data_IF_151954937003
#
_entry.id   IF_151954937003
#
_cell.length_a   1.000
_cell.length_b   1.000
_cell.length_c   1.000
_cell.angle_alpha   90.00
_cell.angle_beta   90.00
_cell.angle_gamma   90.00
#
_symmetry.space_group_name_H-M   'P 1'
#
loop_
_entity.id
_entity.type
_entity.pdbx_description
1 polymer ?
#
# COMPACT_ATOMS: atom_id res chain seq x y z
N UNK A 1 45.19 -0.78 -37.10
CA UNK A 1 44.43 -2.01 -36.66
C UNK A 1 44.68 -1.70 -35.17
N UNK A 2 44.13 -1.93 -34.19
CA UNK A 2 42.47 -1.70 -34.37
C UNK A 2 42.42 -1.30 -32.77
N UNK A 3 41.26 0.27 -32.94
CA UNK A 3 39.91 0.24 -32.43
C UNK A 3 39.64 -0.04 -30.90
N UNK A 4 39.65 0.39 -30.00
CA UNK A 4 39.22 0.33 -28.83
C UNK A 4 37.66 0.71 -28.30
N UNK A 5 36.68 -0.21 -28.72
CA UNK A 5 35.28 0.03 -28.44
C UNK A 5 35.13 -0.13 -27.32
N UNK A 6 34.29 0.76 -26.54
CA UNK A 6 33.33 0.86 -25.71
C UNK A 6 33.23 -0.48 -25.24
N UNK A 7 32.88 -0.87 -23.74
CA UNK A 7 32.53 -2.19 -22.75
C UNK A 7 31.20 -1.32 -22.09
N UNK A 8 29.96 -0.97 -22.39
CA UNK A 8 28.84 -0.95 -21.43
C UNK A 8 28.42 -1.95 -20.81
N UNK A 9 28.94 -2.20 -19.68
CA UNK A 9 27.98 -2.90 -18.68
C UNK A 9 26.84 -3.05 -18.78
N UNK A 10 25.59 -4.27 -18.91
CA UNK A 10 24.51 -3.92 -18.63
C UNK A 10 23.83 -3.59 -17.15
N UNK A 11 22.70 -2.73 -17.21
CA UNK A 11 21.89 -1.88 -15.94
C UNK A 11 21.89 -3.50 -15.36
N UNK A 12 21.97 -2.93 -13.71
CA UNK A 12 21.05 -3.74 -12.86
C UNK A 12 19.82 -4.00 -12.58
N UNK A 13 19.08 -5.02 -12.80
CA UNK A 13 17.97 -4.90 -12.82
C UNK A 13 17.60 -4.90 -11.38
N UNK A 14 16.52 -4.23 -10.95
CA UNK A 14 15.90 -4.33 -9.29
C UNK A 14 15.14 -5.33 -9.09
N UNK A 15 15.49 -5.79 -7.88
CA UNK A 15 14.73 -7.02 -7.09
C UNK A 15 13.33 -7.54 -7.13
N UNK A 16 13.23 -8.36 -7.62
CA UNK A 16 11.32 -8.65 -8.09
C UNK A 16 10.55 -8.47 -7.11
N UNK A 17 10.53 -8.24 -5.59
CA UNK A 17 10.20 -8.26 -4.64
C UNK A 17 9.33 -7.47 -4.09
N UNK A 18 9.26 -5.98 -4.40
CA UNK A 18 8.69 -4.98 -4.03
C UNK A 18 7.31 -4.63 -4.39
N UNK A 19 6.91 -4.62 -6.02
CA UNK A 19 6.23 -4.84 -7.19
C UNK A 19 4.58 -5.54 -6.55
N UNK A 20 4.59 -6.72 -6.17
CA UNK A 20 4.12 -7.78 -5.89
C UNK A 20 3.07 -7.38 -4.71
N UNK A 21 3.29 -7.00 -4.10
CA UNK A 21 3.06 -7.05 -2.35
C UNK A 21 1.56 -5.76 -2.46
N UNK A 22 2.02 -4.82 -3.09
CA UNK A 22 0.97 -3.80 -3.32
C UNK A 22 -0.32 -4.62 -4.03
N UNK A 23 -0.34 -5.04 -4.63
CA UNK A 23 -1.27 -5.81 -5.75
C UNK A 23 -2.21 -6.71 -5.06
N UNK A 24 -1.73 -7.07 -3.68
CA UNK A 24 -2.95 -8.35 -3.41
C UNK A 24 -3.59 -7.50 -2.04
N UNK A 25 -3.21 -6.46 -1.22
CA UNK A 25 -3.76 -5.85 -0.35
C UNK A 25 -4.84 -4.73 -1.27
N UNK A 26 -5.09 -4.66 -2.50
CA UNK A 26 -5.79 -3.94 -3.42
C UNK A 26 -6.99 -4.87 -3.35
N UNK A 27 -8.68 -4.58 -2.41
CA UNK A 27 -9.53 -5.04 -3.20
C UNK A 27 -9.74 -4.77 -4.58
N UNK A 28 -9.01 -5.49 -5.82
CA UNK A 28 -9.84 -5.52 -6.93
C UNK A 28 -10.99 -6.04 -6.90
N UNK A 29 -11.80 -5.02 -7.33
CA UNK A 29 -13.83 -6.01 -7.15
C UNK A 29 -13.14 -7.31 -8.24
N UNK A 30 -14.00 -8.00 -7.67
CA UNK A 30 -13.92 -9.15 -8.54
C UNK A 30 -14.42 -9.32 -10.21
N UNK A 31 -15.10 -8.01 -10.14
CA UNK A 31 -15.22 -7.13 -11.44
C UNK A 31 -14.11 -6.90 -12.36
N UNK A 32 -13.00 -7.19 -12.32
CA UNK A 32 -11.80 -6.67 -12.83
C UNK A 32 -11.18 -7.56 -13.37
N UNK A 33 -11.48 -8.82 -13.02
CA UNK A 33 -10.92 -10.20 -13.62
C UNK A 33 -11.10 -11.16 -14.23
N UNK A 34 -12.51 -10.90 -15.31
CA UNK A 34 -13.30 -11.54 -16.09
C UNK A 34 -13.11 -11.33 -17.49
N UNK A 35 -12.10 -11.36 -18.19
CA UNK A 35 -11.74 -11.23 -19.69
C UNK A 35 -10.57 -12.55 -19.62
N UNK A 36 -11.31 -14.20 -19.93
CA UNK A 36 -10.35 -15.04 -20.79
C UNK A 36 -12.12 -15.96 -21.13
N UNK A 37 -12.47 -15.56 -22.10
CA UNK A 37 -13.57 -16.34 -22.98
C UNK A 37 -12.54 -16.66 -23.73
N UNK A 38 -12.05 -18.17 -24.13
CA UNK A 38 -11.44 -18.81 -24.80
C UNK A 38 -13.06 -19.56 -25.68
N UNK A 39 -12.89 -19.03 -27.53
CA UNK A 39 -14.19 -19.47 -27.85
C UNK A 39 -13.30 -21.44 -28.66
N UNK A 40 -14.54 -22.52 -27.84
CA UNK A 40 -14.65 -23.90 -28.55
C UNK A 40 -16.37 -24.44 -28.78
N UNK A 41 -16.14 -24.37 -30.30
CA UNK A 41 -16.99 -25.13 -30.64
C UNK A 41 -17.65 -26.21 -30.44
N UNK A 42 -19.06 -26.26 -30.44
CA UNK A 42 -19.90 -27.15 -31.37
C UNK A 42 -21.21 -27.99 -30.46
N UNK A 43 -22.15 -28.67 -30.86
CA UNK A 43 -23.71 -28.21 -30.38
C UNK A 43 -24.11 -29.49 -29.93
N UNK A 44 -25.40 -29.84 -29.28
CA UNK A 44 -26.21 -30.70 -29.27
C UNK A 44 -26.68 -30.65 -28.44
N UNK A 45 -28.54 -30.28 -28.36
CA UNK A 45 -29.75 -30.78 -28.01
C UNK A 45 -30.16 -30.45 -26.03
N UNK A 46 -31.15 -29.57 -26.37
CA UNK A 46 -32.16 -29.54 -26.02
C UNK A 46 -32.88 -30.33 -25.01
N UNK A 47 -33.88 -29.62 -24.06
CA UNK A 47 -34.64 -28.64 -23.77
C UNK A 47 -35.37 -28.45 -22.90
N UNK A 48 -35.74 -26.93 -22.18
CA UNK A 48 -36.78 -26.39 -21.09
C UNK A 48 -36.17 -25.00 -20.77
N UNK A 49 -37.92 -24.18 -21.41
CA UNK A 49 -38.35 -23.31 -21.86
C UNK A 49 -38.59 -22.34 -19.84
N UNK A 50 -38.03 -21.50 -19.93
CA UNK A 50 -38.85 -20.56 -18.71
C UNK A 50 -37.47 -19.55 -18.60
N UNK A 51 -38.39 -18.10 -19.31
CA UNK A 51 -37.76 -16.71 -19.88
C UNK A 51 -37.54 -16.09 -18.28
N UNK A 52 -36.25 -14.84 -18.66
CA UNK A 52 -36.20 -14.39 -17.54
C UNK A 52 -34.78 -13.99 -17.71
N UNK A 53 -34.72 -13.01 -18.83
CA UNK A 53 -33.63 -11.83 -19.12
C UNK A 53 -32.79 -11.83 -18.00
N UNK A 54 -31.38 -12.04 -17.95
CA UNK A 54 -30.63 -11.15 -17.39
C UNK A 54 -29.06 -11.37 -18.31
N UNK A 55 -29.33 -10.72 -19.13
CA UNK A 55 -27.77 -10.35 -19.85
C UNK A 55 -27.48 -9.30 -19.01
N UNK A 56 -26.87 -9.32 -17.89
CA UNK A 56 -26.16 -7.93 -17.47
C UNK A 56 -25.01 -7.52 -18.14
N UNK A 57 -25.79 -6.98 -18.90
CA UNK A 57 -24.87 -5.73 -19.87
C UNK A 57 -23.82 -5.43 -18.85
N UNK A 58 -22.70 -5.33 -19.06
CA UNK A 58 -21.43 -4.86 -17.78
C UNK A 58 -21.65 -3.62 -18.38
N UNK A 59 -22.17 -2.96 -17.31
CA UNK A 59 -22.43 -1.18 -17.10
C UNK A 59 -21.06 -1.38 -16.57
N UNK A 60 -20.33 -0.34 -17.59
CA UNK A 60 -19.18 0.72 -17.40
C UNK A 60 -19.72 1.34 -16.64
N UNK A 61 -19.65 1.04 -15.32
CA UNK A 61 -19.08 1.91 -14.07
C UNK A 61 -17.81 2.70 -14.27
N UNK A 62 -18.30 4.02 -14.94
CA UNK A 62 -17.23 4.90 -15.49
C UNK A 62 -16.95 5.17 -13.28
N UNK A 63 -15.96 4.05 -13.21
CA UNK A 63 -15.20 4.42 -11.67
C UNK A 63 -14.42 5.97 -11.95
N UNK A 64 -15.15 6.39 -10.90
CA UNK A 64 -15.02 7.87 -10.47
C UNK A 64 -13.42 7.46 -9.45
N UNK A 65 -12.12 8.13 -10.33
CA UNK A 65 -10.95 7.55 -10.02
C UNK A 65 -10.47 8.83 -8.67
N UNK A 66 -11.65 9.46 -9.04
CA UNK A 66 -11.00 10.98 -7.77
C UNK A 66 -11.69 10.61 -6.22
N UNK A 67 -13.27 10.30 -6.71
CA UNK A 67 -13.91 9.63 -5.38
C UNK A 67 -13.35 8.37 -4.79
N UNK A 68 -12.76 7.63 -5.46
CA UNK A 68 -11.94 6.47 -5.01
C UNK A 68 -10.65 7.01 -4.36
N UNK A 69 -9.84 7.99 -5.03
CA UNK A 69 -8.51 8.34 -4.56
C UNK A 69 -8.76 9.40 -3.40
N UNK A 70 -9.66 9.61 -3.00
CA UNK A 70 -10.08 10.74 -2.05
C UNK A 70 -10.25 9.84 -0.21
N UNK A 71 -10.63 8.42 -0.38
CA UNK A 71 -10.64 7.63 0.38
C UNK A 71 -9.39 7.04 1.15
N UNK A 72 -8.32 7.73 0.47
CA UNK A 72 -6.83 7.80 1.12
C UNK A 72 -6.17 8.48 0.94
N UNK A 73 -4.89 8.73 1.87
CA UNK A 73 -4.09 9.78 2.31
C UNK A 73 -2.75 8.87 2.25
N UNK A 74 -1.91 9.94 1.73
CA UNK A 74 -0.32 9.31 1.92
C UNK A 74 0.01 8.77 1.24
N UNK A 75 1.30 7.40 1.74
CA UNK A 75 1.83 6.86 0.85
C UNK A 75 1.10 5.62 -0.12
N UNK A 76 -0.18 5.34 0.75
CA UNK A 76 -1.21 4.18 0.41
C UNK A 76 -1.67 4.44 -0.86
N UNK A 77 -2.24 6.08 -0.84
CA UNK A 77 -2.79 6.62 -1.80
C UNK A 77 -1.76 6.35 -3.47
N UNK A 78 -0.73 6.79 -3.13
CA UNK A 78 0.15 6.65 -4.32
C UNK A 78 0.61 5.05 -4.81
N UNK A 79 0.74 4.84 -4.21
CA UNK A 79 0.45 3.14 -4.57
C UNK A 79 -0.20 2.48 -5.28
N UNK A 80 -1.64 3.13 -4.73
CA UNK A 80 -2.48 2.51 -4.97
C UNK A 80 -2.87 3.17 -6.31
N UNK A 81 -2.92 4.27 -6.82
CA UNK A 81 -2.66 4.87 -7.85
C UNK A 81 -1.99 4.32 -9.21
N UNK A 82 -0.91 4.00 -8.75
CA UNK A 82 -0.03 3.48 -9.68
C UNK A 82 -0.28 1.94 -9.88
N UNK A 83 -0.56 1.26 -9.22
CA UNK A 83 -1.45 -0.36 -9.11
C UNK A 83 -2.61 -0.15 -10.44
N UNK A 84 -3.59 0.72 -10.10
CA UNK A 84 -4.33 1.22 -10.80
C UNK A 84 -4.33 1.63 -12.24
N UNK A 85 -2.96 2.45 -12.75
CA UNK A 85 -2.39 2.42 -13.51
C UNK A 85 -1.77 1.36 -14.68
N UNK A 86 -1.14 0.08 -13.43
CA UNK A 86 -0.56 -1.05 -14.21
C UNK A 86 -1.50 -1.59 -14.83
N UNK A 87 -2.76 -1.95 -14.04
CA UNK A 87 -3.94 -2.44 -14.69
C UNK A 87 -4.83 -2.42 -15.81
N UNK A 88 -5.02 -1.06 -15.62
CA UNK A 88 -5.57 -0.43 -17.08
C UNK A 88 -4.81 -0.51 -17.90
N UNK A 89 -3.54 -0.53 -18.33
CA UNK A 89 -2.35 -1.03 -18.81
C UNK A 89 -2.86 -2.08 -19.29
N UNK A 90 -3.09 -2.96 -18.67
CA UNK A 90 -2.88 -4.32 -19.22
C UNK A 90 -4.58 -4.76 -20.01
N UNK A 91 -5.67 -3.58 -19.36
CA UNK A 91 -6.96 -3.57 -20.03
C UNK A 91 -6.77 -3.01 -21.56
N UNK A 92 -6.06 -2.19 -21.39
CA UNK A 92 -6.01 -1.63 -22.64
C UNK A 92 -6.62 -0.29 -22.26
N UNK A 93 -7.17 0.55 -20.93
CA UNK A 93 -7.94 1.26 -20.80
C UNK A 93 -6.64 2.76 -20.71
N UNK A 94 -6.21 3.21 -21.59
CA UNK A 94 -5.37 4.44 -21.61
C UNK A 94 -5.95 5.38 -21.15
N UNK A 95 -7.09 6.08 -21.02
CA UNK A 95 -7.50 7.56 -20.81
C UNK A 95 -7.58 7.18 -18.71
N UNK A 96 -8.08 6.15 -18.44
CA UNK A 96 -7.64 5.90 -17.02
C UNK A 96 -6.43 5.64 -16.51
N UNK A 97 -5.35 5.00 -17.12
CA UNK A 97 -4.37 4.87 -16.76
C UNK A 97 -3.65 6.28 -16.88
N UNK A 98 -3.82 7.38 -17.67
CA UNK A 98 -3.22 8.43 -17.97
C UNK A 98 -3.71 9.28 -16.40
N UNK A 99 -5.23 9.03 -16.30
CA UNK A 99 -5.60 10.27 -14.98
C UNK A 99 -5.19 9.66 -14.28
N UNK A 100 -4.67 8.00 -13.81
CA UNK A 100 -4.19 7.85 -12.49
C UNK A 100 -3.20 8.31 -12.27
N UNK A 101 -2.39 8.27 -13.14
CA UNK A 101 -0.32 8.79 -13.36
C UNK A 101 -0.64 10.12 -13.25
N UNK A 102 -1.18 11.14 -13.74
CA UNK A 102 -1.43 12.43 -13.66
C UNK A 102 -1.79 12.85 -11.82
N UNK A 103 -2.40 12.23 -11.41
CA UNK A 103 -3.10 12.25 -9.89
C UNK A 103 -2.00 11.89 -8.62
N UNK A 104 -1.28 11.05 -9.44
CA UNK A 104 -0.32 10.55 -8.91
C UNK A 104 1.04 11.36 -8.61
N UNK A 105 1.32 11.93 -9.83
CA UNK A 105 2.27 13.22 -9.99
C UNK A 105 2.17 14.29 -9.49
N UNK A 106 0.95 14.55 -9.36
CA UNK A 106 0.25 15.78 -8.79
C UNK A 106 0.12 15.70 -7.62
N UNK A 107 0.09 14.65 -6.58
CA UNK A 107 0.04 14.61 -5.33
C UNK A 107 2.10 14.70 -4.95
N UNK A 108 2.63 13.91 -5.77
CA UNK A 108 3.92 13.36 -5.62
C UNK A 108 4.65 15.04 -5.79
N UNK A 109 4.20 15.92 -6.27
CA UNK A 109 4.77 17.16 -6.58
C UNK A 109 4.58 17.88 -5.35
N UNK A 110 3.13 17.69 -4.65
CA UNK A 110 3.00 17.95 -3.28
C UNK A 110 4.49 17.56 -2.00
N UNK A 111 4.83 16.30 -2.30
CA UNK A 111 5.43 15.81 -1.33
C UNK A 111 7.02 16.21 -1.28
N UNK A 112 7.57 15.02 -0.58
CA UNK A 112 9.10 15.06 -0.40
C UNK A 112 10.14 13.62 -0.82
N UNK A 113 8.79 12.97 -1.91
CA UNK A 113 9.21 11.83 -2.06
C UNK A 113 9.89 11.78 -3.89
N UNK A 114 11.09 11.88 -4.08
CA UNK A 114 11.63 12.58 -5.31
C UNK A 114 11.63 10.86 -6.20
N UNK A 115 12.11 10.13 -5.25
CA UNK A 115 12.23 8.58 -5.64
C UNK A 115 10.65 7.88 -6.75
N UNK A 116 9.95 8.11 -6.14
CA UNK A 116 8.32 7.75 -6.29
C UNK A 116 7.69 8.66 -7.13
N UNK A 117 8.39 9.69 -7.61
CA UNK A 117 8.27 11.38 -8.65
C UNK A 117 8.92 10.64 -10.00
N UNK A 118 10.38 10.57 -9.82
CA UNK A 118 10.72 9.91 -11.19
C UNK A 118 10.42 8.92 -11.96
N UNK A 119 9.50 7.43 -11.00
CA UNK A 119 9.20 5.92 -11.67
C UNK A 119 7.63 6.87 -12.35
N UNK A 120 7.16 7.59 -11.56
CA UNK A 120 5.67 7.93 -12.21
C UNK A 120 5.96 8.41 -13.63
N UNK A 121 7.07 9.90 -13.59
CA UNK A 121 7.30 10.72 -14.80
C UNK A 121 7.56 9.69 -15.41
N UNK A 122 8.94 8.92 -15.16
CA UNK A 122 8.88 7.81 -16.43
C UNK A 122 8.03 7.16 -17.05
N UNK A 123 6.92 6.57 -16.09
CA UNK A 123 5.73 5.62 -16.83
C UNK A 123 4.58 6.52 -17.59
N UNK A 124 4.55 8.21 -17.00
CA UNK A 124 3.81 9.08 -18.57
C UNK A 124 4.68 9.20 -19.49
N UNK A 125 5.87 8.55 -19.38
CA UNK A 125 6.61 8.78 -20.76
C UNK A 125 6.75 10.11 -22.19
N UNK A 126 6.06 11.19 -21.20
CA UNK A 126 5.49 12.21 -22.29
C UNK A 126 4.07 12.26 -22.72
N UNK A 127 3.23 11.37 -22.32
CA UNK A 127 1.87 11.19 -23.17
C UNK A 127 1.07 12.17 -22.70
N UNK A 128 1.22 12.89 -21.65
CA UNK A 128 0.68 13.91 -20.54
C UNK A 128 0.81 15.68 -20.91
N UNK A 129 2.10 15.49 -22.05
CA UNK A 129 2.03 16.75 -22.53
C UNK A 129 3.94 17.25 -21.59
N UNK A 130 4.09 18.46 -21.81
CA UNK A 130 5.54 19.01 -21.30
C UNK A 130 5.82 19.76 -19.46
N UNK A 131 4.32 19.69 -19.47
CA UNK A 131 4.21 19.86 -17.63
C UNK A 131 4.46 18.67 -16.98
N UNK A 132 4.35 18.00 -17.17
CA UNK A 132 4.24 16.18 -16.62
C UNK A 132 5.85 15.68 -17.11
N UNK A 133 6.73 16.48 -17.97
CA UNK A 133 8.07 16.15 -17.63
C UNK A 133 9.06 15.90 -16.76
N UNK A 134 10.08 15.33 -16.44
CA UNK A 134 10.85 15.10 -15.35
C UNK A 134 11.68 16.68 -15.29
N UNK A 135 11.19 17.40 -14.25
CA UNK A 135 11.61 18.75 -13.15
C UNK A 135 12.66 18.08 -12.66
N UNK A 136 14.05 17.98 -13.68
CA UNK A 136 15.22 17.61 -12.31
C UNK A 136 15.65 19.10 -11.56
N UNK A 137 15.59 20.02 -11.62
CA UNK A 137 16.12 21.55 -10.46
C UNK A 137 15.12 20.74 -9.29
N UNK A 138 13.67 20.49 -9.42
CA UNK A 138 13.12 20.37 -8.13
C UNK A 138 13.50 19.19 -7.64
N UNK A 139 13.45 17.98 -8.46
CA UNK A 139 14.44 16.76 -7.96
C UNK A 139 15.23 17.18 -6.90
N UNK A 140 16.46 18.31 -7.60
CA UNK A 140 17.94 18.28 -6.67
C UNK A 140 17.65 18.93 -5.33
N UNK A 141 16.37 19.87 -5.86
CA UNK A 141 16.39 21.05 -5.00
C UNK A 141 15.45 19.97 -3.67
N UNK A 142 14.70 19.01 -3.91
CA UNK A 142 13.81 18.09 -2.44
C UNK A 142 15.31 17.45 -2.27
N UNK A 143 16.26 17.16 -3.28
CA UNK A 143 16.83 16.00 -2.33
C UNK A 143 17.99 16.99 -1.39
N UNK A 144 18.80 18.29 -1.65
CA UNK A 144 19.46 18.93 -1.39
C UNK A 144 18.62 19.61 0.22
N UNK A 145 17.57 19.54 0.23
CA UNK A 145 16.60 20.15 1.32
C UNK A 145 16.47 18.78 2.06
N UNK A 146 16.07 17.67 1.62
CA UNK A 146 16.30 16.25 2.27
C UNK A 146 17.66 15.90 3.28
N UNK A 147 18.67 15.89 2.45
CA UNK A 147 19.94 15.80 3.02
C UNK A 147 20.31 16.70 4.23
N UNK A 148 19.33 17.87 4.15
CA UNK A 148 20.41 18.98 4.98
C UNK A 148 18.69 18.67 6.00
N UNK A 149 17.55 18.15 5.87
CA UNK A 149 16.83 17.58 7.26
C UNK A 149 17.17 16.64 7.99
N UNK A 150 17.88 16.04 7.32
CA UNK A 150 18.33 14.66 7.94
C UNK A 150 19.40 14.75 8.75
N UNK A 151 20.63 15.57 8.10
CA UNK A 151 21.57 16.20 9.27
C UNK A 151 21.39 16.57 9.96
N UNK A 152 20.48 17.42 10.47
CA UNK A 152 19.73 18.04 11.52
C UNK A 152 18.91 17.18 12.30
N UNK A 153 18.14 16.29 11.71
CA UNK A 153 17.45 15.34 12.88
C UNK A 153 18.68 14.42 13.53
N UNK A 154 19.77 13.81 13.00
CA UNK A 154 20.61 13.24 13.36
C UNK A 154 21.50 13.89 13.65
N UNK A 155 21.60 14.84 14.15
CA UNK A 155 21.88 15.81 15.00
C UNK A 155 21.69 15.89 16.24
N UNK A 156 20.61 16.54 16.14
CA UNK A 156 19.53 16.52 17.50
C UNK A 156 19.24 15.32 18.43
N UNK A 157 19.37 14.24 17.33
CA UNK A 157 18.91 12.82 17.99
C UNK A 157 20.39 12.61 18.89
N UNK A 158 21.61 12.97 17.96
CA UNK A 158 22.64 12.70 19.00
C UNK A 158 23.12 13.49 20.11
N UNK A 159 22.26 14.73 20.72
CA UNK A 159 22.45 15.67 21.24
C UNK A 159 22.05 14.67 22.69
N UNK A 160 20.24 14.32 22.32
CA UNK A 160 19.56 13.53 23.37
C UNK A 160 20.45 12.72 23.35
N UNK A 161 21.19 11.53 22.77
CA UNK A 161 21.99 10.53 23.37
C UNK A 161 22.69 11.07 24.58
N UNK A 162 23.80 11.87 23.83
CA UNK A 162 24.54 12.65 25.10
C UNK A 162 24.05 12.85 26.47
N UNK A 163 22.77 13.65 26.14
CA UNK A 163 22.46 14.01 27.51
C UNK A 163 21.16 12.86 28.04
N UNK A 164 21.24 11.62 27.46
CA UNK A 164 20.32 10.37 28.32
C UNK A 164 18.91 11.38 28.46
N UNK A 165 18.55 11.77 27.71
CA UNK A 165 16.83 12.14 28.05
C UNK A 165 16.07 11.43 27.26
N UNK A 166 15.49 10.34 27.99
CA UNK A 166 14.55 8.80 27.17
C UNK A 166 13.66 9.32 26.20
N UNK A 167 13.27 10.42 26.70
CA UNK A 167 11.91 10.71 26.11
C UNK A 167 12.14 11.78 24.26
N UNK A 168 13.30 12.73 25.18
CA UNK A 168 13.83 13.42 23.78
C UNK A 168 14.32 12.07 22.76
N UNK A 169 15.06 10.94 22.92
CA UNK A 169 15.73 10.01 22.33
C UNK A 169 14.22 9.74 21.97
N UNK A 170 13.42 9.29 22.36
CA UNK A 170 11.98 8.40 21.76
C UNK A 170 11.33 9.76 20.77
N UNK A 171 11.29 10.93 21.13
CA UNK A 171 10.69 11.85 19.96
C UNK A 171 11.68 11.99 18.98
N UNK A 172 13.27 11.83 19.02
CA UNK A 172 13.86 12.36 17.50
C UNK A 172 13.90 10.82 17.44
N UNK A 173 14.12 9.71 17.55
CA UNK A 173 13.59 8.43 16.21
C UNK A 173 12.47 8.40 15.75
N UNK A 174 11.31 9.22 16.59
CA UNK A 174 10.02 9.11 15.72
C UNK A 174 9.89 10.23 14.90
N UNK A 175 10.33 11.14 14.99
CA UNK A 175 10.55 12.36 13.81
C UNK A 175 11.69 11.70 12.66
N UNK A 176 12.73 10.97 13.26
CA UNK A 176 13.78 10.65 12.10
C UNK A 176 13.37 9.43 10.97
N UNK A 177 12.20 8.90 11.99
CA UNK A 177 11.24 7.64 11.37
C UNK A 177 10.39 8.44 10.55
N UNK A 178 9.44 9.56 10.86
CA UNK A 178 8.24 9.95 9.84
C UNK A 178 8.77 10.75 8.65
N UNK A 179 10.19 11.54 9.19
CA UNK A 179 11.16 11.95 7.74
C UNK A 179 11.59 10.76 6.47
N UNK A 180 11.97 9.64 7.50
CA UNK A 180 12.40 8.38 6.36
C UNK A 180 10.96 8.39 5.46
N UNK A 181 9.96 7.73 6.29
CA UNK A 181 8.38 7.33 5.90
C UNK A 181 7.92 8.21 4.96
N UNK A 182 7.88 10.06 5.26
CA UNK A 182 7.57 10.72 3.95
C UNK A 182 8.45 10.55 2.45
N UNK A 183 9.53 10.39 2.96
CA UNK A 183 10.56 10.08 1.43
C UNK A 183 10.27 8.70 0.74
N UNK A 184 9.67 7.73 1.72
CA UNK A 184 9.67 6.68 1.23
C UNK A 184 10.69 5.54 1.52
N UNK A 185 11.67 6.09 1.79
CA UNK A 185 12.58 4.71 2.49
C UNK A 185 11.76 4.25 3.92
N UNK A 186 11.07 3.19 3.39
CA UNK A 186 10.28 2.31 4.34
C UNK A 186 11.36 1.30 5.32
N UNK A 187 12.45 1.27 4.86
CA UNK A 187 13.37 0.24 5.48
C UNK A 187 13.73 0.90 6.71
N UNK A 188 14.54 1.94 6.32
CA UNK A 188 15.42 2.88 7.50
C UNK A 188 13.82 3.61 8.79
N UNK A 189 13.10 4.06 8.20
CA UNK A 189 11.71 4.09 9.12
C UNK A 189 11.16 3.15 9.52
N UNK A 190 11.32 1.70 9.79
CA UNK A 190 10.71 0.62 10.02
C UNK A 190 12.20 0.61 11.16
N UNK A 191 13.13 0.62 10.64
CA UNK A 191 14.54 0.07 12.10
C UNK A 191 14.24 1.26 12.63
N UNK A 192 13.92 2.63 12.54
CA UNK A 192 13.99 3.86 13.64
C UNK A 192 12.91 3.69 14.54
N UNK A 193 11.43 3.29 13.60
CA UNK A 193 10.47 3.09 15.00
C UNK A 193 10.48 2.01 16.31
N UNK A 194 11.37 0.36 15.27
CA UNK A 194 11.80 -0.28 16.27
C UNK A 194 13.04 -0.02 17.15
N UNK A 195 13.56 0.92 17.01
CA UNK A 195 14.57 1.27 17.99
C UNK A 195 14.05 2.15 19.56
N UNK A 196 12.84 2.81 18.79
CA UNK A 196 12.05 3.52 19.80
C UNK A 196 11.74 2.51 21.05
N UNK A 197 11.89 1.38 21.41
CA UNK A 197 11.12 0.55 22.09
C UNK A 197 12.09 0.81 23.33
N UNK A 198 13.48 0.77 23.39
CA UNK A 198 14.07 0.82 24.43
C UNK A 198 13.93 2.15 25.69
N UNK A 199 13.13 3.32 24.88
CA UNK A 199 12.84 4.27 25.48
C UNK A 199 11.52 4.59 26.03
N UNK A 200 10.89 3.58 25.49
CA UNK A 200 9.13 3.59 25.47
C UNK A 200 8.87 3.39 27.68
N UNK A 201 8.82 4.93 27.91
CA UNK A 201 8.57 4.46 29.52
C UNK A 201 6.98 3.78 29.66
N UNK A 202 5.63 4.97 29.27
CA UNK A 202 4.55 4.43 29.07
C UNK A 202 4.00 2.79 28.45
N UNK A 203 2.72 2.68 28.54
CA UNK A 203 2.03 2.16 27.96
C UNK A 203 1.39 2.35 26.27
N UNK A 204 1.18 3.84 26.94
CA UNK A 204 0.72 4.26 25.61
C UNK A 204 1.96 4.48 24.68
N UNK A 205 3.07 5.02 25.21
CA UNK A 205 4.51 4.57 24.13
C UNK A 205 4.38 3.57 23.36
N UNK A 206 4.56 2.41 24.14
CA UNK A 206 4.65 1.48 23.57
C UNK A 206 3.34 1.01 22.48
N UNK A 207 2.41 1.35 22.55
CA UNK A 207 1.46 1.50 21.82
C UNK A 207 1.38 2.58 20.64
N UNK A 208 1.64 3.37 20.52
CA UNK A 208 2.30 4.33 19.35
C UNK A 208 3.24 3.81 18.50
N UNK A 209 4.29 3.29 19.13
CA UNK A 209 5.51 2.74 18.03
C UNK A 209 4.89 1.70 17.87
N UNK A 210 3.86 0.69 18.13
CA UNK A 210 3.47 -0.55 17.46
C UNK A 210 2.77 -0.15 16.47
N UNK A 211 1.71 0.48 16.47
CA UNK A 211 1.46 1.36 15.44
C UNK A 211 2.19 1.64 14.35
N UNK A 212 2.84 2.61 14.56
CA UNK A 212 4.13 3.02 13.74
C UNK A 212 4.96 1.91 13.02
N UNK A 213 4.80 0.78 13.53
CA UNK A 213 5.72 -0.01 13.34
C UNK A 213 4.86 -0.89 12.27
N UNK A 214 3.67 -1.03 12.59
CA UNK A 214 2.40 -1.70 12.03
C UNK A 214 2.19 -0.99 10.18
N UNK A 215 2.54 0.31 10.30
CA UNK A 215 2.28 0.70 9.42
C UNK A 215 2.82 0.96 8.29
N UNK A 216 4.39 1.24 8.59
CA UNK A 216 5.69 0.71 8.06
C UNK A 216 5.47 -0.79 7.44
N UNK A 217 5.24 -1.90 8.22
CA UNK A 217 5.69 -3.31 8.09
C UNK A 217 4.87 -3.83 6.92
N UNK A 218 3.52 -3.08 6.63
CA UNK A 218 2.47 -3.02 6.24
C UNK A 218 2.54 -2.99 4.51
N UNK A 219 3.43 -1.39 4.20
CA UNK A 219 3.85 -0.98 3.24
C UNK A 219 5.27 -1.65 3.04
N UNK A 220 6.14 -2.25 3.73
CA UNK A 220 7.01 -3.34 3.55
C UNK A 220 6.43 -4.75 2.84
N UNK A 221 5.29 -4.86 3.35
CA UNK A 221 4.64 -6.27 2.99
C UNK A 221 5.22 -7.32 4.07
N UNK A 222 5.53 -7.05 4.93
CA UNK A 222 6.21 -7.77 5.97
C UNK A 222 5.07 -8.36 7.21
N UNK A 223 4.13 -9.03 6.63
CA UNK A 223 2.80 -9.13 7.44
C UNK A 223 3.08 -10.01 8.73
N UNK A 224 4.02 -11.07 8.70
CA UNK A 224 4.73 -11.83 10.13
C UNK A 224 4.70 -10.84 11.07
N UNK A 225 5.85 -9.71 10.82
CA UNK A 225 6.06 -9.03 12.08
C UNK A 225 4.35 -8.11 12.36
N UNK A 226 3.95 -7.71 11.37
CA UNK A 226 2.33 -6.93 11.55
C UNK A 226 1.49 -7.37 12.74
N UNK A 227 1.23 -9.20 12.54
CA UNK A 227 0.76 -10.07 13.62
C UNK A 227 1.70 -10.50 15.14
N UNK A 228 3.00 -10.26 14.94
CA UNK A 228 3.39 -10.08 16.45
C UNK A 228 3.23 -8.99 17.04
N UNK A 229 3.84 -7.54 16.60
CA UNK A 229 2.99 -6.49 16.76
C UNK A 229 1.78 -6.11 17.25
N UNK A 230 0.76 -6.63 16.34
CA UNK A 230 -0.98 -6.28 17.06
C UNK A 230 -0.82 -7.12 18.33
N UNK A 231 -0.59 -8.73 18.70
CA UNK A 231 -1.12 -9.27 19.68
C UNK A 231 0.07 -8.35 20.94
N UNK A 232 1.22 -7.43 20.49
CA UNK A 232 1.81 -7.18 21.50
C UNK A 232 1.01 -5.92 22.23
N UNK A 233 0.13 -5.04 20.58
CA UNK A 233 -0.46 -3.99 21.11
C UNK A 233 -1.84 -4.51 21.69
N UNK A 234 -2.59 -5.37 21.35
CA UNK A 234 -3.40 -5.50 21.99
C UNK A 234 -3.63 -5.84 23.45
N UNK A 235 -2.50 -6.75 24.10
CA UNK A 235 -2.32 -6.62 25.47
C UNK A 235 -2.37 -5.58 26.47
N UNK A 236 -2.25 -4.61 25.77
CA UNK A 236 -2.32 -3.31 26.78
C UNK A 236 -3.36 -1.63 26.31
N UNK A 237 -4.37 -2.16 25.37
CA UNK A 237 -5.24 -1.34 24.70
C UNK A 237 -6.81 -1.51 25.50
N UNK A 238 -7.19 -0.34 25.32
CA UNK A 238 -8.77 -0.15 26.28
C UNK A 238 -9.69 0.75 25.22
N UNK A 239 -9.02 1.45 24.31
CA UNK A 239 -9.52 2.01 23.70
C UNK A 239 -10.04 1.34 22.27
N UNK A 240 -11.63 1.85 22.05
CA UNK A 240 -12.48 0.82 20.87
C UNK A 240 -11.33 0.94 19.70
N UNK A 241 -11.17 2.56 19.34
CA UNK A 241 -10.52 3.52 17.99
C UNK A 241 -9.51 2.06 17.73
N UNK A 242 -8.43 2.19 18.60
CA UNK A 242 -6.82 1.59 18.40
C UNK A 242 -7.13 0.11 18.61
N UNK A 243 -8.28 -0.31 18.90
CA UNK A 243 -8.54 -1.96 18.84
C UNK A 243 -8.98 -2.00 17.65
N UNK A 244 -9.70 -1.44 17.12
CA UNK A 244 -10.31 -1.50 15.46
C UNK A 244 -9.10 -1.17 14.71
N UNK A 245 -8.51 -0.57 14.85
CA UNK A 245 -7.37 0.00 14.22
C UNK A 245 -6.27 -1.67 14.06
N UNK A 246 -5.88 -2.01 15.44
CA UNK A 246 -5.53 -3.06 15.48
C UNK A 246 -5.46 -4.40 14.81
N UNK A 247 -6.97 -4.95 14.81
CA UNK A 247 -7.54 -5.76 14.47
C UNK A 247 -8.00 -5.67 12.90
N UNK A 248 -8.11 -4.33 12.68
CA UNK A 248 -8.28 -4.27 10.97
C UNK A 248 -6.43 -4.90 10.30
N UNK A 249 -5.41 -4.50 10.98
CA UNK A 249 -4.33 -4.98 10.68
C UNK A 249 -3.65 -6.20 11.04
N UNK A 250 -4.43 -6.65 11.83
CA UNK A 250 -4.31 -8.42 11.91
C UNK A 250 -5.46 -9.42 10.80
N UNK A 251 -6.62 -8.41 10.73
CA UNK A 251 -7.47 -9.28 9.44
C UNK A 251 -6.31 -9.14 8.08
N UNK A 252 -5.98 -8.11 7.75
CA UNK A 252 -5.17 -8.07 6.28
C UNK A 252 -3.57 -9.33 6.45
N UNK A 253 -2.94 -8.75 7.85
CA UNK A 253 -1.97 -10.28 8.03
C UNK A 253 -2.65 -11.71 7.30
N UNK A 254 -3.80 -11.73 8.13
CA UNK A 254 -4.49 -13.13 7.63
C UNK A 254 -5.00 -13.29 6.56
N UNK A 255 -5.29 -12.37 5.95
CA UNK A 255 -5.62 -12.30 4.27
C UNK A 255 -4.42 -12.44 3.79
N UNK A 256 -2.74 -12.54 3.60
CA UNK A 256 -2.21 -12.86 3.17
C UNK A 256 -1.43 -13.66 3.40
N UNK A 257 -1.51 -14.75 4.54
CA UNK A 257 -1.50 -15.86 5.17
C UNK A 257 -2.46 -16.74 4.84
N UNK A 258 -3.56 -16.69 3.60
CA UNK A 258 -4.48 -17.18 2.84
C UNK A 258 -5.38 -17.62 4.15
N UNK A 259 -5.79 -17.46 5.22
CA UNK A 259 -6.07 -17.57 6.24
C UNK A 259 -7.58 -16.83 6.32
N UNK A 260 -8.15 -17.40 5.38
CA UNK A 260 -9.12 -16.29 5.28
C UNK A 260 -10.78 -16.51 6.21
N UNK A 261 -10.78 -17.61 6.92
CA UNK A 261 -12.12 -17.55 7.95
C UNK A 261 -11.27 -16.82 9.63
N UNK A 262 -10.00 -16.66 9.69
CA UNK A 262 -9.10 -16.24 10.68
C UNK A 262 -9.42 -14.62 10.69
N UNK A 263 -9.11 -14.08 9.07
CA UNK A 263 -8.89 -12.97 8.93
C UNK A 263 -11.15 -12.33 9.09
N UNK A 264 -11.61 -13.39 8.33
CA UNK A 264 -13.17 -12.70 8.42
C UNK A 264 -13.61 -12.88 10.29
N UNK A 265 -12.77 -13.31 10.85
CA UNK A 265 -13.51 -13.09 12.12
C UNK A 265 -12.85 -11.85 12.66
N UNK A 266 -11.65 -11.65 12.16
CA UNK A 266 -11.21 -10.27 13.04
C UNK A 266 -11.50 -9.21 12.39
N UNK A 267 -11.71 -9.12 10.99
CA UNK A 267 -12.69 -7.58 10.12
C UNK A 267 -14.24 -7.41 10.85
N UNK A 268 -15.10 -8.63 11.38
CA UNK A 268 -16.03 -8.73 11.66
C UNK A 268 -16.22 -7.79 13.21
N UNK A 269 -14.93 -8.24 13.80
CA UNK A 269 -14.83 -7.62 14.90
C UNK A 269 -14.10 -6.24 15.16
N UNK A 270 -13.78 -5.56 14.19
CA UNK A 270 -13.57 -4.15 14.36
C UNK A 270 -14.92 -3.40 13.87
N UNK A 271 -14.77 -2.83 15.10
CA UNK A 271 -16.06 -1.84 15.23
C UNK A 271 -15.63 -0.74 13.55
N UNK A 272 -17.03 -0.56 12.90
CA UNK A 272 -16.63 0.55 12.17
C UNK A 272 -16.27 2.05 12.51
N UNK A 273 -16.81 2.45 13.41
CA UNK A 273 -16.02 3.88 14.31
C UNK A 273 -14.51 4.29 14.08
N UNK A 274 -13.83 3.02 13.37
CA UNK A 274 -12.62 3.96 13.01
C UNK A 274 -12.52 4.67 12.14
N UNK A 275 -13.71 5.51 11.41
CA UNK A 275 -13.83 6.51 10.66
C UNK A 275 -12.59 6.44 9.35
N UNK A 276 -12.28 7.92 9.15
CA UNK A 276 -11.16 8.40 8.32
C UNK A 276 -9.88 8.09 8.87
N UNK A 277 -9.87 7.91 10.25
CA UNK A 277 -8.20 7.54 10.91
C UNK A 277 -7.58 7.09 10.50
N UNK A 278 -7.82 5.87 9.30
CA UNK A 278 -6.79 4.71 9.43
C UNK A 278 -7.01 5.05 7.67
N UNK A 279 -6.53 5.93 6.74
CA UNK A 279 -7.34 5.63 5.42
C UNK A 279 -5.58 5.76 5.12
N UNK A 280 -4.65 6.08 5.96
CA UNK A 280 -3.24 5.73 5.47
C UNK A 280 -3.03 4.26 5.34
N UNK A 281 -4.16 3.44 5.76
CA UNK A 281 -3.44 2.01 5.65
C UNK A 281 -4.80 1.47 4.63
N UNK A 282 -6.39 1.58 5.32
CA UNK A 282 -7.07 0.56 4.97
C UNK A 282 -8.44 1.76 4.89
N UNK A 283 -9.29 1.84 4.22
CA UNK A 283 -10.80 2.32 4.02
C UNK A 283 -11.56 1.56 4.49
N UNK A 284 -12.65 2.46 5.24
CA UNK A 284 -13.61 1.29 6.14
C UNK A 284 -14.52 0.29 4.67
N UNK A 285 -14.67 1.19 3.98
CA UNK A 285 -14.95 0.46 2.27
C UNK A 285 -14.44 -0.96 2.03
N UNK A 286 -12.99 -0.87 2.39
CA UNK A 286 -12.21 -2.24 1.89
C UNK A 286 -12.31 -2.99 3.15
N UNK A 287 -12.26 -2.62 4.61
CA UNK A 287 -12.70 -3.43 5.33
C UNK A 287 -14.30 -4.59 5.22
N UNK A 288 -15.44 -3.81 4.32
CA UNK A 288 -16.53 -4.19 4.37
C UNK A 288 -16.42 -5.08 2.99
N UNK A 289 -15.93 -5.23 2.06
CA UNK A 289 -15.84 -5.71 0.98
C UNK A 289 -14.39 -6.78 1.31
N UNK A 290 -13.71 -6.80 2.12
CA UNK A 290 -12.57 -8.39 2.23
C UNK A 290 -13.53 -8.68 3.25
N UNK A 291 -14.16 -8.34 4.66
CA UNK A 291 -14.94 -9.05 5.34
C UNK A 291 -16.25 -9.85 4.92
N UNK A 292 -17.01 -9.38 3.67
CA UNK A 292 -17.94 -9.90 2.70
C UNK A 292 -17.83 -10.68 2.15
N UNK A 293 -16.27 -10.92 1.16
CA UNK A 293 -15.48 -11.63 -0.01
C UNK A 293 -14.49 -12.23 0.61
N UNK A 294 -14.22 -12.68 2.40
CA UNK A 294 -13.42 -13.38 2.71
C UNK A 294 -14.34 -14.56 3.72
N UNK A 295 -15.87 -13.89 3.84
CA UNK A 295 -16.80 -14.91 4.42
C UNK A 295 -17.70 -15.86 3.10
N UNK A 296 -17.52 -15.60 1.97
CA UNK A 296 -17.89 -16.09 0.74
C UNK A 296 -17.61 -17.05 0.05
N UNK A 297 -15.94 -17.13 0.35
CA UNK A 297 -15.19 -17.99 0.10
C UNK A 297 -15.27 -19.53 0.98
N UNK A 298 -16.38 -20.48 0.14
CA UNK A 298 -16.30 -21.67 1.16
C UNK A 298 -15.17 -22.67 1.01
N UNK A 299 -15.31 -23.07 2.39
CA UNK A 299 -14.06 -24.16 2.73
C UNK A 299 -14.32 -25.22 1.72
N UNK A 300 -15.43 -25.22 1.07
CA UNK A 300 -15.26 -26.76 0.03
C UNK A 300 -14.53 -26.51 -1.37
N UNK A 301 -14.48 -25.23 -1.69
CA UNK A 301 -13.83 -25.36 -3.18
C UNK A 301 -12.13 -25.95 -2.86
N UNK A 302 -11.34 -26.32 -1.93
CA UNK A 302 -10.03 -26.59 -1.96
C UNK A 302 -10.36 -28.22 -1.33
N UNK A 303 -11.17 -28.78 -1.52
CA UNK A 303 -11.32 -30.10 -1.63
C UNK A 303 -11.28 -30.78 -2.84
N UNK A 304 -11.69 -29.91 -4.13
CA UNK A 304 -12.06 -30.72 -5.29
C UNK A 304 -10.97 -30.42 -6.19
N UNK A 305 -10.05 -29.87 -6.03
CA UNK A 305 -8.91 -29.88 -6.24
C UNK A 305 -7.75 -30.72 -6.23
N UNK A 306 -7.94 -31.63 -5.46
CA UNK A 306 -6.88 -32.61 -4.61
C UNK A 306 -7.32 -34.15 -5.06
N UNK A 307 -8.13 -34.49 -5.96
CA UNK A 307 -7.73 -35.89 -6.43
C UNK A 307 -7.80 -35.99 -7.88
#
# INVERSE_FOLDING_TARGET
MASAANESGPPSTPPPGQNQLSARLAPIPSRWCSAAGTPSSSPASAAATAAGAAGAAVEEQIMDLESYAANYSGHTRIVRLRFIAERCAAIGQTAMELEALRMAADELKRGENSAAYKEVVAKIAGRLGPKYELDQEWVDAVERRAAQKQEKLEMELNGYKTNLIKESIRMGYNDLGDFFYSRGDLQQAFRCYVRTRDYCITSKHTIAMCLNVIVASVELGHFVNVSNYVQKAERGMTDPIVLAKLRSAAGLASLEGRKYKAAARKFVGASFDMGSSYSEVIAPQDVAVYGGSVRLRPSTALNSRAS
#
